data_IF_323240739240
#
_entry.id   IF_323240739240
#
_cell.length_a   1.000
_cell.length_b   1.000
_cell.length_c   1.000
_cell.angle_alpha   90.00
_cell.angle_beta   90.00
_cell.angle_gamma   90.00
#
_symmetry.space_group_name_H-M   'P 1'
#
loop_
_entity.id
_entity.type
_entity.pdbx_description
1 polymer ?
#
# COMPACT_ATOMS: atom_id res chain seq x y z
N UNK A 1 1.48 -3.60 -18.48
CA UNK A 1 1.12 -3.99 -16.82
C UNK A 1 0.63 -2.65 -16.04
N UNK A 2 -0.48 -2.69 -15.10
CA UNK A 2 -0.46 -1.79 -14.61
C UNK A 2 -0.22 -1.73 -12.99
N UNK A 3 0.79 -0.51 -12.87
CA UNK A 3 1.86 -0.70 -11.49
C UNK A 3 1.10 0.48 -10.25
N UNK A 4 -0.05 1.28 -10.89
CA UNK A 4 -0.79 2.39 -9.71
C UNK A 4 -1.57 1.90 -8.80
N UNK A 5 -1.12 2.33 -8.04
CA UNK A 5 -1.76 2.19 -6.66
C UNK A 5 -2.61 3.69 -6.24
N UNK A 6 -3.54 3.47 -6.14
CA UNK A 6 -4.64 4.72 -5.31
C UNK A 6 -4.76 4.83 -4.20
N UNK A 7 -3.85 5.82 -3.40
CA UNK A 7 -4.01 5.72 -1.87
C UNK A 7 -5.01 6.93 -2.09
N UNK A 8 -6.67 6.62 -1.76
CA UNK A 8 -7.74 7.17 -1.30
C UNK A 8 -8.09 7.68 -0.38
N UNK A 9 -7.13 8.71 0.26
CA UNK A 9 -7.26 9.48 0.91
C UNK A 9 -8.95 10.82 0.93
N UNK A 10 -9.75 10.18 0.66
CA UNK A 10 -10.90 11.14 0.58
C UNK A 10 -12.20 10.36 1.70
N UNK A 11 -11.99 11.46 2.41
CA UNK A 11 -12.93 10.84 3.52
C UNK A 11 -14.52 11.27 3.32
N UNK A 12 -14.87 11.69 2.01
CA UNK A 12 -16.42 11.79 1.85
C UNK A 12 -16.79 10.19 0.83
N UNK A 13 -17.57 9.72 1.43
CA UNK A 13 -18.23 8.49 0.56
C UNK A 13 -18.44 8.79 -0.70
N UNK A 14 -19.20 9.24 -1.02
CA UNK A 14 -19.62 9.26 -2.50
C UNK A 14 -18.34 10.17 -3.52
N UNK A 15 -17.81 10.81 -2.96
CA UNK A 15 -16.39 11.24 -3.59
C UNK A 15 -15.89 10.36 -3.94
N UNK A 16 -15.33 9.82 -2.74
CA UNK A 16 -14.49 8.70 -2.30
C UNK A 16 -14.75 7.56 -3.87
N UNK A 17 -15.90 7.28 -4.16
CA UNK A 17 -16.41 6.48 -5.13
C UNK A 17 -16.01 6.79 -5.86
N UNK A 18 -16.48 7.96 -6.47
CA UNK A 18 -16.58 8.72 -8.04
C UNK A 18 -15.02 8.76 -8.29
N UNK A 19 -13.92 8.91 -7.44
CA UNK A 19 -12.91 9.05 -8.25
C UNK A 19 -12.36 7.75 -8.12
N UNK A 20 -12.44 6.34 -7.44
CA UNK A 20 -11.82 5.23 -7.85
C UNK A 20 -12.75 4.65 -9.20
N UNK A 21 -13.96 4.42 -9.39
CA UNK A 21 -14.71 4.69 -10.19
C UNK A 21 -13.83 5.33 -11.67
N UNK A 22 -14.15 6.48 -11.86
CA UNK A 22 -13.48 7.24 -13.04
C UNK A 22 -11.94 7.01 -13.25
N UNK A 23 -11.24 6.41 -12.34
CA UNK A 23 -10.00 6.40 -12.51
C UNK A 23 -9.15 4.98 -12.76
N UNK A 24 -10.37 4.11 -12.43
CA UNK A 24 -9.77 2.50 -12.52
C UNK A 24 -9.32 2.05 -13.93
N UNK A 25 -9.29 2.22 -14.72
CA UNK A 25 -8.81 1.62 -16.20
C UNK A 25 -7.77 1.97 -15.94
N UNK A 26 -6.68 2.71 -14.83
CA UNK A 26 -5.36 3.16 -15.07
C UNK A 26 -4.98 2.73 -13.84
N UNK A 27 -5.39 2.14 -13.08
CA UNK A 27 -5.10 1.46 -11.23
C UNK A 27 -4.80 0.04 -11.41
N UNK A 28 -3.70 -0.80 -10.68
CA UNK A 28 -3.69 -2.04 -10.16
C UNK A 28 -4.34 -2.24 -8.80
N UNK A 29 -4.93 -1.27 -8.00
CA UNK A 29 -5.65 -1.45 -6.86
C UNK A 29 -6.00 -0.06 -6.50
N UNK A 30 -7.13 -0.06 -4.87
CA UNK A 30 -7.37 0.92 -4.55
C UNK A 30 -6.35 0.94 -2.81
N UNK A 31 -6.30 1.83 -2.32
CA UNK A 31 -5.91 1.75 -1.43
C UNK A 31 -6.29 2.74 0.22
N UNK A 32 -7.20 2.34 0.73
CA UNK A 32 -8.17 2.80 1.74
C UNK A 32 -7.26 2.72 3.14
N UNK A 33 -7.30 3.74 4.01
CA UNK A 33 -6.85 4.17 5.32
C UNK A 33 -7.78 3.83 6.06
N UNK A 34 -7.52 3.96 7.20
CA UNK A 34 -8.38 4.05 8.79
C UNK A 34 -9.22 5.04 8.71
N UNK A 35 -9.08 6.37 8.53
CA UNK A 35 -9.93 7.51 8.38
C UNK A 35 -11.11 7.15 7.70
N UNK A 36 -11.02 6.72 6.75
CA UNK A 36 -12.19 6.77 5.60
C UNK A 36 -12.92 5.39 5.86
N UNK A 37 -12.31 4.26 6.26
CA UNK A 37 -12.91 3.48 6.93
C UNK A 37 -14.06 3.71 8.55
N UNK A 38 -13.53 4.71 9.36
CA UNK A 38 -14.14 5.33 10.40
C UNK A 38 -15.07 6.27 10.01
N UNK A 39 -14.41 6.69 8.81
CA UNK A 39 -15.86 7.45 8.34
C UNK A 39 -17.43 6.99 7.94
N UNK A 40 -16.50 5.94 7.29
CA UNK A 40 -17.80 5.43 5.85
C UNK A 40 -18.20 4.12 6.15
N UNK A 41 -17.67 3.88 7.71
CA UNK A 41 -18.05 2.45 7.62
C UNK A 41 -17.35 1.50 6.78
N UNK A 42 -16.71 -0.03 7.49
CA UNK A 42 -16.21 -1.18 6.85
C UNK A 42 -16.49 -1.39 5.45
N UNK A 43 -18.18 -1.06 4.91
CA UNK A 43 -18.46 -1.93 4.24
C UNK A 43 -18.21 -0.32 2.96
N UNK A 44 -17.37 0.12 2.73
CA UNK A 44 -16.89 1.25 1.63
C UNK A 44 -15.72 0.22 0.89
N UNK A 45 -15.32 -0.46 1.95
CA UNK A 45 -14.26 -1.86 1.36
C UNK A 45 -15.00 -2.76 -0.17
N UNK A 46 -16.29 -3.33 0.40
CA UNK A 46 -17.08 -3.74 -0.59
C UNK A 46 -17.64 -2.91 -1.64
N UNK A 47 -17.86 -1.84 -1.43
CA UNK A 47 -18.42 -0.87 -2.40
C UNK A 47 -17.41 -0.44 -3.54
N UNK A 48 -15.92 0.30 -2.84
CA UNK A 48 -14.96 0.26 -3.34
C UNK A 48 -14.69 -0.85 -4.90
N UNK A 49 -14.80 -1.91 -3.57
CA UNK A 49 -14.20 -3.34 -5.14
C UNK A 49 -15.54 -3.10 -5.87
N UNK A 50 -16.57 -3.44 -5.70
CA UNK A 50 -17.69 -3.15 -6.82
C UNK A 50 -18.12 -2.49 -7.82
N UNK A 51 -17.35 -1.06 -7.36
CA UNK A 51 -17.53 -0.04 -8.80
C UNK A 51 -16.36 0.22 -9.45
N UNK A 52 -15.38 -0.24 -8.76
CA UNK A 52 -13.90 -0.43 -9.60
C UNK A 52 -13.66 -1.45 -10.29
N UNK A 53 -14.08 -3.25 -9.59
CA UNK A 53 -13.70 -4.35 -10.10
C UNK A 53 -12.33 -4.67 -9.75
N UNK A 54 -11.84 -3.17 -8.94
CA UNK A 54 -10.18 -4.02 -8.68
C UNK A 54 -9.44 -4.31 -7.47
N UNK A 55 -8.23 -5.24 -6.86
CA UNK A 55 -8.24 -5.16 -5.79
C UNK A 55 -7.85 -4.29 -4.83
N UNK A 56 -8.59 -4.46 -3.44
CA UNK A 56 -8.25 -3.63 -2.18
C UNK A 56 -7.57 -3.64 -1.30
N UNK A 57 -6.66 -2.61 -1.09
CA UNK A 57 -5.15 -2.69 0.02
C UNK A 57 -6.05 -2.14 1.28
N UNK A 58 -5.85 -2.66 2.03
CA UNK A 58 -6.52 -1.97 3.34
C UNK A 58 -5.03 -1.62 4.46
N UNK A 59 -5.12 -0.33 4.16
CA UNK A 59 -4.19 0.10 4.95
C UNK A 59 -4.11 0.47 6.36
N UNK A 60 -3.82 -0.36 6.88
CA UNK A 60 -4.41 -0.49 8.65
C UNK A 60 -3.02 -0.54 9.64
N UNK A 61 -1.72 -0.85 8.95
CA UNK A 61 -0.96 -1.14 9.68
C UNK A 61 -0.88 -1.59 11.05
N UNK A 62 -1.49 -2.92 10.93
CA UNK A 62 -1.97 -3.86 12.17
C UNK A 62 -0.51 -4.12 12.72
N UNK A 63 -0.62 -3.57 14.19
CA UNK A 63 0.47 -3.98 15.06
C UNK A 63 -0.02 -3.94 16.59
N UNK A 64 -0.88 -5.46 16.54
CA UNK A 64 -1.41 -5.75 17.65
C UNK A 64 -1.06 -7.12 18.20
N UNK A 65 -1.24 -7.59 19.24
CA UNK A 65 -1.10 -9.46 19.30
C UNK A 65 -1.91 -10.29 18.28
N UNK A 66 -1.39 -11.30 18.25
CA UNK A 66 -1.69 -12.57 17.37
C UNK A 66 -3.83 -12.56 17.11
N UNK A 67 -4.02 -12.99 18.32
CA UNK A 67 -5.38 -12.85 18.41
C UNK A 67 -6.01 -11.57 17.98
N UNK A 68 -6.04 -10.54 18.64
CA UNK A 68 -6.51 -9.21 18.02
C UNK A 68 -6.43 -8.83 16.74
N UNK A 69 -5.24 -9.10 15.93
CA UNK A 69 -4.85 -8.99 14.33
C UNK A 69 -5.33 -9.73 13.72
N UNK A 70 -6.11 -11.41 14.17
CA UNK A 70 -6.59 -12.28 13.60
C UNK A 70 -7.89 -11.60 13.47
N UNK A 71 -8.65 -10.97 14.17
CA UNK A 71 -10.15 -11.04 14.41
C UNK A 71 -10.56 -9.40 13.51
N UNK A 72 -9.17 -8.61 13.73
CA UNK A 72 -9.35 -7.26 12.69
C UNK A 72 -9.08 -7.84 11.29
N UNK A 73 -8.15 -9.03 10.78
CA UNK A 73 -7.91 -8.84 9.67
C UNK A 73 -9.19 -10.14 9.38
N UNK A 74 -9.80 -10.89 10.12
CA UNK A 74 -10.55 -11.72 9.70
C UNK A 74 -11.96 -10.97 8.82
N UNK A 75 -13.02 -9.34 9.55
CA UNK A 75 -13.32 -8.27 9.36
C UNK A 75 -13.24 -7.94 8.03
N UNK A 76 -12.23 -7.23 8.06
CA UNK A 76 -11.22 -6.65 6.50
C UNK A 76 -11.31 -7.56 5.63
N UNK A 77 -11.88 -8.71 5.42
CA UNK A 77 -11.16 -9.88 4.50
C UNK A 77 -12.47 -10.25 4.30
N UNK A 78 -13.11 -10.47 5.09
CA UNK A 78 -14.76 -10.74 4.81
C UNK A 78 -15.23 -9.06 4.35
N UNK A 79 -15.08 -8.16 4.50
CA UNK A 79 -15.62 -6.82 4.10
C UNK A 79 -15.15 -6.86 2.26
N UNK A 80 -14.09 -7.61 1.47
CA UNK A 80 -13.58 -7.72 0.40
C UNK A 80 -12.59 -7.36 0.23
N UNK A 81 -11.98 -6.79 1.41
CA UNK A 81 -10.17 -6.63 0.97
C UNK A 81 -9.58 -7.53 0.17
N UNK A 82 -8.21 -7.32 -0.85
CA UNK A 82 -7.43 -8.47 -1.02
C UNK A 82 -6.02 -8.32 -0.45
N UNK A 83 -5.74 -7.13 0.47
CA UNK A 83 -4.63 -7.24 0.82
C UNK A 83 -4.35 -6.43 2.12
N UNK A 84 -3.92 -6.48 3.01
CA UNK A 84 -3.95 -6.14 4.66
C UNK A 84 -2.18 -5.42 4.92
N UNK A 85 -2.31 -4.09 4.84
CA UNK A 85 -0.69 -3.36 5.35
C UNK A 85 -0.71 -3.98 6.93
N UNK A 86 0.62 -4.48 7.17
CA UNK A 86 0.95 -4.92 8.49
C UNK A 86 2.00 -4.33 9.12
N UNK A 87 2.77 -4.25 10.51
CA UNK A 87 3.64 -3.82 10.91
C UNK A 87 4.62 -5.21 11.70
N UNK A 88 5.92 -5.34 11.20
CA UNK A 88 6.38 -6.61 11.93
C UNK A 88 7.07 -6.60 13.45
N UNK A 89 7.10 -4.90 13.52
CA UNK A 89 7.50 -5.00 15.08
C UNK A 89 7.10 -5.34 16.06
N UNK A 90 5.92 -5.80 16.08
CA UNK A 90 5.34 -6.62 16.93
C UNK A 90 5.19 -8.00 17.05
N UNK A 91 6.23 -8.71 16.16
CA UNK A 91 6.43 -10.05 16.34
C UNK A 91 5.74 -10.87 15.00
N UNK A 92 6.95 -12.18 14.64
CA UNK A 92 6.31 -13.11 13.61
C UNK A 92 5.36 -13.05 13.36
N UNK A 93 5.05 -13.52 15.00
CA UNK A 93 3.38 -14.20 15.63
C UNK A 93 2.23 -13.74 14.93
N UNK A 94 2.12 -12.36 15.10
CA UNK A 94 1.33 -10.76 14.94
C UNK A 94 0.81 -11.23 13.40
N UNK A 95 1.94 -10.92 12.60
CA UNK A 95 1.71 -10.78 11.08
C UNK A 95 1.16 -12.04 10.19
N UNK A 96 1.62 -13.33 10.98
CA UNK A 96 1.40 -15.16 10.45
C UNK A 96 -0.29 -15.26 10.77
N UNK A 97 -0.42 -14.32 11.73
CA UNK A 97 -2.46 -14.38 12.07
C UNK A 97 -2.90 -13.53 11.01
N UNK A 98 -2.29 -12.42 10.67
CA UNK A 98 -2.90 -12.15 9.60
C UNK A 98 -2.50 -12.77 8.26
N UNK A 99 -1.50 -13.43 8.00
CA UNK A 99 -1.14 -14.32 6.65
C UNK A 99 -2.24 -15.36 6.54
N UNK A 100 -2.46 -16.32 7.70
CA UNK A 100 -2.86 -17.30 7.69
C UNK A 100 -4.80 -16.92 7.10
N UNK A 101 -5.17 -15.57 6.86
CA UNK A 101 -6.40 -14.69 6.55
C UNK A 101 -6.34 -14.45 5.28
N UNK A 102 -5.48 -14.33 4.91
CA UNK A 102 -5.33 -13.48 3.25
C UNK A 102 -3.58 -12.95 3.40
N UNK A 103 -3.91 -12.27 2.10
CA UNK A 103 -1.95 -11.88 1.51
C UNK A 103 -1.99 -10.70 2.24
N UNK A 104 -0.83 -9.97 2.73
CA UNK A 104 -0.05 -9.49 3.60
C UNK A 104 0.65 -8.83 3.09
N UNK A 105 1.06 -7.16 3.32
CA UNK A 105 2.04 -5.98 2.79
C UNK A 105 2.83 -5.71 3.96
N UNK A 106 4.07 -6.07 4.16
CA UNK A 106 4.78 -5.98 5.45
C UNK A 106 5.38 -4.07 5.58
N UNK A 107 5.53 -3.43 6.82
CA UNK A 107 6.18 -2.12 6.57
C UNK A 107 7.25 -2.43 6.91
N UNK A 108 8.38 -2.78 6.40
CA UNK A 108 9.70 -2.60 6.77
C UNK A 108 10.96 -1.29 7.04
N UNK A 109 9.79 -0.19 5.68
CA UNK A 109 10.52 0.93 6.55
C UNK A 109 9.39 1.90 6.03
N UNK A 110 9.63 3.39 6.49
CA UNK A 110 8.41 4.35 6.67
C UNK A 110 9.66 5.89 6.40
N UNK A 111 8.61 6.65 5.82
CA UNK A 111 9.24 8.01 5.24
C UNK A 111 9.59 8.94 5.75
N UNK A 112 8.42 9.26 7.15
CA UNK A 112 8.28 10.40 7.73
C UNK A 112 9.77 10.05 8.75
N UNK A 113 9.63 11.64 9.24
CA UNK A 113 11.59 11.79 9.77
C UNK A 113 11.56 11.19 11.24
N UNK A 114 10.06 10.66 12.09
CA UNK A 114 10.26 9.98 13.29
C UNK A 114 10.29 8.51 12.89
N UNK A 115 10.81 7.80 11.63
CA UNK A 115 11.15 6.28 11.16
C UNK A 115 12.17 6.21 11.71
N UNK A 116 13.09 7.48 11.56
CA UNK A 116 14.66 7.15 11.94
C UNK A 116 14.86 7.09 13.76
N UNK A 117 13.78 6.76 14.58
CA UNK A 117 14.07 6.76 15.71
C UNK A 117 14.15 5.14 16.34
N UNK A 118 13.69 4.88 15.39
CA UNK A 118 12.97 2.98 15.63
C UNK A 118 12.68 2.22 14.55
N UNK A 119 12.09 2.66 13.83
CA UNK A 119 11.82 2.09 12.62
C UNK A 119 13.02 1.59 11.32
N UNK A 120 13.73 2.37 11.24
CA UNK A 120 15.08 2.63 9.75
C UNK A 120 16.13 2.04 10.87
N UNK A 121 16.29 2.10 12.11
CA UNK A 121 17.60 1.58 12.71
C UNK A 121 17.19 -0.24 12.60
N UNK A 122 15.89 -0.70 12.47
CA UNK A 122 15.87 -2.08 12.19
C UNK A 122 15.14 -2.84 11.35
N UNK A 123 15.02 -1.79 9.84
CA UNK A 123 14.98 -2.52 8.67
C UNK A 123 15.62 -3.96 8.34
N UNK A 124 16.33 -3.84 8.27
CA UNK A 124 17.44 -5.49 8.21
C UNK A 124 16.75 -6.32 8.88
N UNK A 125 15.96 -6.37 9.96
CA UNK A 125 15.88 -7.51 10.81
C UNK A 125 13.74 -7.70 10.53
N UNK A 126 13.49 -6.34 9.55
CA UNK A 126 12.40 -6.46 9.37
C UNK A 126 12.44 -7.36 7.45
N UNK A 127 13.24 -7.11 7.23
CA UNK A 127 13.53 -7.66 5.78
C UNK A 127 13.78 -8.72 5.88
N UNK A 128 14.60 -9.28 7.24
CA UNK A 128 14.74 -10.64 7.09
C UNK A 128 13.48 -11.58 7.55
N UNK A 129 12.59 -11.08 8.40
CA UNK A 129 11.22 -10.76 9.16
C UNK A 129 11.07 -11.58 7.78
N UNK A 130 10.30 -10.42 6.62
CA UNK A 130 9.70 -10.59 5.36
C UNK A 130 10.71 -11.66 4.60
N UNK A 131 11.23 -11.72 4.32
CA UNK A 131 12.01 -13.05 3.18
C UNK A 131 11.95 -15.03 4.35
N UNK A 132 11.47 -14.84 5.57
CA UNK A 132 11.33 -15.93 5.83
C UNK A 132 10.15 -16.09 5.82
N UNK A 133 8.74 -14.88 5.98
CA UNK A 133 7.73 -14.96 6.27
C UNK A 133 7.37 -14.63 4.70
N UNK A 134 7.62 -14.70 3.89
CA UNK A 134 7.33 -14.34 2.21
C UNK A 134 5.71 -13.62 2.09
N UNK A 135 5.75 -12.38 2.88
CA UNK A 135 4.27 -11.72 2.29
C UNK A 135 4.12 -11.30 0.78
N UNK A 136 2.65 -10.67 0.20
CA UNK A 136 2.92 -10.71 -0.85
C UNK A 136 4.01 -9.36 -1.39
N UNK A 137 4.09 -8.46 -0.22
CA UNK A 137 4.88 -7.35 -0.45
C UNK A 137 5.05 -6.98 0.94
N UNK A 138 6.38 -5.64 0.35
CA UNK A 138 6.83 -4.71 1.94
C UNK A 138 6.56 -3.19 0.88
N UNK A 139 6.49 -2.40 2.42
CA UNK A 139 6.20 -0.75 1.78
C UNK A 139 7.70 -0.44 2.23
N UNK A 140 8.21 0.34 1.35
CA UNK A 140 9.66 1.03 1.20
C UNK A 140 9.06 2.28 0.41
N UNK A 141 10.01 3.40 1.24
CA UNK A 141 9.63 4.95 0.90
C UNK A 141 10.18 5.46 -0.50
N UNK A 142 9.31 6.06 -1.23
CA UNK A 142 9.28 6.30 -2.60
C UNK A 142 10.44 7.38 -2.95
N UNK A 143 10.31 8.82 -1.63
CA UNK A 143 11.32 9.86 -1.07
C UNK A 143 12.78 9.67 -1.69
N UNK A 144 13.32 8.27 -1.47
CA UNK A 144 14.40 7.82 -1.50
C UNK A 144 14.90 6.85 -2.19
N UNK A 145 14.91 7.03 -3.86
CA UNK A 145 15.05 5.82 -4.41
C UNK A 145 16.56 4.99 -4.04
N UNK A 146 17.22 4.98 -3.56
CA UNK A 146 18.45 4.31 -2.95
C UNK A 146 18.53 3.67 -1.81
N UNK A 147 17.22 3.74 -0.84
CA UNK A 147 16.54 3.71 0.01
C UNK A 147 15.78 1.99 -0.52
N UNK A 148 14.81 1.82 -1.85
CA UNK A 148 14.00 1.17 -2.80
C UNK A 148 15.24 0.30 -3.00
N UNK A 149 15.99 0.51 -4.02
CA UNK A 149 17.37 -0.43 -4.38
C UNK A 149 18.01 -1.02 -3.24
N UNK A 150 18.38 -0.48 -2.13
CA UNK A 150 19.12 -1.13 -0.60
C UNK A 150 17.93 -2.02 -0.14
N UNK A 151 16.46 -2.20 -0.39
CA UNK A 151 15.67 -2.99 0.40
C UNK A 151 15.60 -4.39 -0.56
N UNK A 152 15.26 -3.60 -2.10
CA UNK A 152 15.23 -4.46 -3.62
C UNK A 152 16.35 -5.54 -3.09
N UNK A 153 17.98 -5.00 -3.05
CA UNK A 153 18.80 -6.13 -3.13
C UNK A 153 19.03 -7.18 -1.94
N UNK A 154 18.59 -7.20 -0.74
CA UNK A 154 17.96 -7.47 0.39
C UNK A 154 16.69 -8.95 0.72
N UNK A 155 15.97 -8.49 -0.29
CA UNK A 155 14.92 -9.10 -0.37
C UNK A 155 14.87 -10.49 -1.30
N UNK A 156 14.16 -11.73 -1.05
CA UNK A 156 13.85 -12.97 -1.86
C UNK A 156 12.99 -12.42 -2.95
N UNK A 157 13.39 -13.37 -4.45
CA UNK A 157 12.42 -12.72 -5.49
C UNK A 157 10.82 -13.05 -5.35
N UNK A 158 10.64 -12.68 -5.62
CA UNK A 158 9.05 -13.00 -5.38
C UNK A 158 8.39 -11.66 -4.40
N UNK A 159 8.75 -11.37 -3.55
CA UNK A 159 8.66 -10.15 -2.54
C UNK A 159 8.07 -9.01 -3.49
N UNK A 160 6.75 -8.60 -3.17
CA UNK A 160 6.87 -7.26 -4.04
C UNK A 160 7.42 -6.00 -3.09
N UNK A 161 7.95 -4.89 -3.83
CA UNK A 161 8.08 -3.64 -3.30
C UNK A 161 6.80 -2.47 -3.77
N UNK A 162 6.08 -1.98 -2.91
CA UNK A 162 4.43 -0.95 -2.72
C UNK A 162 5.84 0.56 -2.03
N UNK A 163 5.38 1.72 -3.15
CA UNK A 163 6.38 2.25 -2.57
C UNK A 163 5.46 3.99 -2.71
N UNK A 164 5.12 4.14 -1.10
CA UNK A 164 4.21 5.60 -1.04
C UNK A 164 5.36 6.78 -1.24
N UNK A 165 4.97 8.12 -1.59
CA UNK A 165 5.68 8.86 -1.77
C UNK A 165 5.79 9.80 -2.99
N UNK A 166 5.57 8.86 -4.00
CA UNK A 166 5.58 9.84 -5.61
C UNK A 166 4.34 11.47 -6.03
N UNK A 167 4.47 11.94 -6.51
CA UNK A 167 3.80 13.33 -6.33
C UNK A 167 4.12 14.06 -5.21
N UNK A 168 3.48 13.94 -4.40
CA UNK A 168 3.47 14.92 -3.25
C UNK A 168 4.24 14.85 -2.29
N UNK A 169 5.16 13.90 -2.32
CA UNK A 169 6.36 13.94 -1.28
C UNK A 169 7.50 13.85 -2.33
N UNK A 170 7.61 14.69 -3.77
CA UNK A 170 8.57 14.29 -4.09
C UNK A 170 9.29 13.31 -4.60
N UNK A 171 8.87 12.64 -4.90
CA UNK A 171 9.44 11.16 -5.34
C UNK A 171 8.61 10.47 -7.08
N UNK A 172 9.50 10.45 -7.51
CA UNK A 172 9.54 10.17 -9.00
C UNK A 172 9.30 8.78 -9.61
N UNK A 173 8.06 8.57 -10.21
CA UNK A 173 7.36 7.32 -10.63
C UNK A 173 8.25 6.41 -11.29
N UNK A 174 9.62 6.73 -12.34
CA UNK A 174 10.41 6.43 -13.25
C UNK A 174 11.41 5.68 -12.25
N UNK A 175 12.10 6.84 -11.06
CA UNK A 175 13.31 6.50 -10.76
C UNK A 175 12.60 5.37 -9.70
N UNK A 176 11.64 5.47 -8.83
CA UNK A 176 11.46 4.11 -8.08
C UNK A 176 11.43 2.65 -8.55
N UNK A 177 10.97 2.94 -9.99
CA UNK A 177 10.59 1.70 -10.55
C UNK A 177 11.69 1.07 -11.05
N UNK A 178 12.78 2.48 -11.47
CA UNK A 178 14.09 1.54 -11.85
C UNK A 178 15.08 1.05 -10.76
N UNK A 179 14.67 2.16 -9.33
CA UNK A 179 15.03 1.22 -8.11
C UNK A 179 14.54 -0.56 -7.74
N UNK A 180 13.96 -0.59 -8.58
CA UNK A 180 12.95 -1.89 -8.06
C UNK A 180 11.71 -2.17 -7.46
N UNK A 181 10.97 -0.76 -7.38
CA UNK A 181 9.84 -0.93 -6.90
C UNK A 181 8.63 -1.56 -7.80
N UNK A 182 8.32 -2.31 -7.60
CA UNK A 182 6.88 -3.30 -8.70
C UNK A 182 5.54 -2.70 -8.65
N UNK A 183 5.16 -2.06 -7.69
CA UNK A 183 4.07 -0.53 -7.26
C UNK A 183 4.11 0.66 -6.95
N UNK A 184 3.88 1.68 -7.72
CA UNK A 184 3.87 2.85 -7.10
C UNK A 184 2.30 3.36 -6.46
N UNK A 185 2.56 3.89 -5.34
CA UNK A 185 1.58 4.26 -4.51
C UNK A 185 1.29 5.99 -4.53
N UNK A 186 0.41 6.43 -5.31
CA UNK A 186 -0.11 7.48 -5.32
C UNK A 186 -1.44 8.18 -5.10
N UNK A 187 -1.63 9.94 -4.29
CA UNK A 187 -2.98 10.12 -3.32
C UNK A 187 -3.09 11.39 -4.10
N UNK A 188 -2.59 12.24 -3.74
CA UNK A 188 -3.20 13.75 -3.73
C UNK A 188 -3.07 13.93 -5.09
N UNK A 189 -2.27 13.93 -5.48
CA UNK A 189 -1.59 14.03 -7.28
C UNK A 189 -2.56 13.50 -8.54
N UNK A 190 -3.55 12.60 -7.97
CA UNK A 190 -4.83 12.03 -8.44
C UNK A 190 -6.12 12.61 -7.86
N UNK A 191 -6.32 12.81 -6.90
CA UNK A 191 -7.43 13.06 -6.06
C UNK A 191 -7.94 14.43 -5.73
N UNK A 192 -6.86 15.21 -5.87
CA UNK A 192 -7.12 16.80 -5.62
C UNK A 192 -6.84 17.45 -6.65
N UNK A 193 -6.28 16.78 -8.16
CA UNK A 193 -6.63 17.19 -9.50
C UNK A 193 -7.78 18.14 -9.80
N UNK A 194 -7.80 19.07 -10.36
CA UNK A 194 -9.26 18.97 -10.96
C UNK A 194 -9.64 18.26 -12.31
N UNK A 195 -8.98 17.17 -12.81
CA UNK A 195 -9.50 15.53 -13.44
C UNK A 195 -9.19 14.21 -13.03
N UNK A 196 -9.16 13.94 -11.81
CA UNK A 196 -8.35 12.49 -11.62
C UNK A 196 -8.24 11.25 -12.34
N UNK A 197 -9.26 11.62 -13.29
CA UNK A 197 -9.25 10.49 -14.69
C UNK A 197 -7.69 10.59 -15.43
N UNK A 198 -7.71 12.25 -15.55
CA UNK A 198 -6.83 12.71 -16.26
C UNK A 198 -5.08 12.43 -15.97
N UNK A 199 -5.41 12.53 -14.07
CA UNK A 199 -4.40 12.85 -13.73
C UNK A 199 -3.52 11.33 -13.57
N UNK A 200 -4.64 10.60 -13.45
CA UNK A 200 -4.41 8.68 -13.47
C UNK A 200 -3.25 8.36 -14.82
N UNK A 201 -4.22 8.49 -15.68
CA UNK A 201 -4.17 8.53 -17.14
C UNK A 201 -2.25 8.89 -17.15
N UNK A 202 -2.02 10.16 -16.97
CA UNK A 202 -0.83 10.62 -17.24
C UNK A 202 0.18 10.02 -16.33
N UNK A 203 0.03 9.44 -15.08
CA UNK A 203 1.27 8.67 -14.42
C UNK A 203 1.28 7.23 -15.02
N UNK A 204 -0.24 6.30 -15.30
CA UNK A 204 0.19 5.19 -15.76
C UNK A 204 1.29 5.41 -17.06
N UNK A 205 0.52 6.13 -18.28
CA UNK A 205 1.54 6.36 -19.00
C UNK A 205 3.26 6.61 -18.97
N UNK A 206 3.54 7.35 -18.12
CA UNK A 206 4.56 7.50 -17.70
C UNK A 206 5.39 6.41 -16.80
N UNK A 207 4.97 5.67 -15.82
CA UNK A 207 5.08 4.60 -16.08
C UNK A 207 5.21 3.38 -16.64
N UNK A 208 4.35 2.87 -17.72
CA UNK A 208 4.11 2.31 -19.18
C UNK A 208 5.62 2.42 -19.73
N UNK A 209 6.15 3.49 -19.74
CA UNK A 209 7.88 3.78 -20.32
C UNK A 209 9.06 3.35 -19.74
N UNK A 210 8.39 2.75 -18.29
CA UNK A 210 9.75 2.47 -17.33
C UNK A 210 10.14 1.23 -17.44
#
# INVERSE_FOLDING_TARGET
MRRLVLALDVYERDRALEIAECTADYLWAVKVNWPLIIGSGLNIITELKQVTGLPIIADLKLADIPNTNRLIAGKVFEAGADYIIAHGFVGSDSVEAVMELGRTILVVEMSHPGAREFIQPVTDKLIEMANGLEPFGVIAPATRPERVSYIRSKLKPGIRILTPGVGAQGGRAGEVLKAGADYVIVGRSIYASENPRAAARKLHEEMTGV
#
